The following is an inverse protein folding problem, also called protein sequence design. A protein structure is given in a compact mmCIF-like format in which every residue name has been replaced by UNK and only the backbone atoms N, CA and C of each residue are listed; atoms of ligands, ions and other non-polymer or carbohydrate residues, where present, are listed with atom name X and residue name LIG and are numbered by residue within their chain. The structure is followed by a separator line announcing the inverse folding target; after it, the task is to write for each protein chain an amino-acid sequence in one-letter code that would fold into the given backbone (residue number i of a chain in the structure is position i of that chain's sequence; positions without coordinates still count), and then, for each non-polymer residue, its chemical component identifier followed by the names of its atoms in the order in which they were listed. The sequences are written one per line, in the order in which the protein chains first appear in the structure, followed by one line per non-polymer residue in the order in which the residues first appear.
data_IF_955482704277
#
_entry.id   IF_955482704277
#
_cell.length_a   1.000
_cell.length_b   1.000
_cell.length_c   1.000
_cell.angle_alpha   90.00
_cell.angle_beta   90.00
_cell.angle_gamma   90.00
#
_symmetry.space_group_name_H-M   'P 1'
#
loop_
_entity.id
_entity.type
_entity.pdbx_description
1 polymer ?
#
# COMPACT_ATOMS: atom_id res chain seq x y z
N UNK A 1 18.42 9.66 -15.91
CA UNK A 1 17.00 8.78 -15.65
C UNK A 1 17.27 7.93 -17.18
N UNK A 2 16.62 8.16 -18.10
CA UNK A 2 16.83 7.48 -19.27
C UNK A 2 18.15 6.23 -19.32
N UNK A 3 18.95 6.33 -18.80
CA UNK A 3 20.39 5.15 -18.92
C UNK A 3 19.71 3.63 -18.06
N UNK A 4 18.88 4.21 -16.70
CA UNK A 4 18.56 3.43 -15.49
C UNK A 4 17.09 2.43 -16.14
N UNK A 5 16.41 3.02 -17.20
CA UNK A 5 15.33 2.77 -17.55
C UNK A 5 15.36 1.58 -18.78
N UNK A 6 16.54 1.67 -19.67
CA UNK A 6 17.06 1.43 -20.69
C UNK A 6 17.77 -0.43 -19.81
N UNK A 7 18.35 -0.38 -18.80
CA UNK A 7 18.80 -1.48 -18.36
C UNK A 7 18.25 -2.55 -17.60
N UNK A 8 16.50 -1.68 -17.34
CA UNK A 8 15.37 -2.68 -16.87
C UNK A 8 14.49 -3.13 -17.50
N UNK A 9 14.57 -2.37 -18.72
CA UNK A 9 14.12 -3.24 -19.82
C UNK A 9 14.54 -4.16 -20.31
N UNK A 10 16.37 -4.05 -20.36
CA UNK A 10 16.54 -5.04 -21.48
C UNK A 10 17.00 -6.43 -19.91
N UNK A 11 16.80 -6.42 -19.20
CA UNK A 11 16.87 -7.28 -17.80
C UNK A 11 15.40 -8.20 -18.35
N UNK A 12 14.75 -7.33 -18.11
CA UNK A 12 13.11 -8.40 -18.42
C UNK A 12 13.14 -8.61 -19.72
N UNK A 13 13.60 -7.99 -20.68
CA UNK A 13 13.55 -9.21 -22.26
C UNK A 13 14.42 -10.36 -21.74
N UNK A 14 15.54 -10.23 -21.60
CA UNK A 14 16.44 -11.56 -21.34
C UNK A 14 15.78 -12.21 -20.49
N UNK A 15 14.92 -11.82 -19.26
CA UNK A 15 14.14 -12.78 -18.53
C UNK A 15 12.84 -13.44 -19.28
N UNK A 16 12.73 -12.83 -19.69
CA UNK A 16 11.06 -13.60 -20.79
C UNK A 16 11.70 -14.35 -21.65
N UNK A 17 12.91 -14.32 -22.45
CA UNK A 17 12.99 -14.74 -23.74
C UNK A 17 14.20 -16.21 -22.58
N UNK A 18 14.61 -16.39 -21.32
CA UNK A 18 14.98 -17.40 -21.08
C UNK A 18 14.00 -18.26 -20.72
N UNK A 19 12.93 -17.52 -20.09
CA UNK A 19 11.56 -18.57 -19.81
C UNK A 19 10.96 -19.12 -20.92
N UNK A 20 10.94 -18.04 -21.99
CA UNK A 20 10.32 -18.33 -22.79
C UNK A 20 10.57 -19.52 -24.00
N UNK A 21 11.97 -19.67 -23.62
CA UNK A 21 13.37 -20.56 -24.47
C UNK A 21 13.15 -22.06 -23.56
N UNK A 22 12.88 -22.13 -22.29
CA UNK A 22 12.71 -23.43 -21.73
C UNK A 22 11.77 -23.85 -22.04
N UNK A 23 10.46 -23.04 -21.87
CA UNK A 23 8.53 -23.38 -22.41
C UNK A 23 9.09 -24.11 -23.62
N UNK A 24 9.83 -23.44 -24.23
CA UNK A 24 9.83 -24.08 -25.98
C UNK A 24 10.78 -25.63 -25.86
N UNK A 25 11.63 -25.40 -25.22
CA UNK A 25 12.69 -26.70 -25.30
C UNK A 25 12.02 -28.03 -25.07
N UNK A 26 10.94 -27.34 -23.32
CA UNK A 26 10.04 -28.88 -23.08
C UNK A 26 8.64 -29.08 -23.96
N UNK A 27 8.08 -27.93 -24.72
CA UNK A 27 7.02 -28.90 -25.83
C UNK A 27 7.71 -29.36 -26.89
N UNK A 28 8.95 -28.72 -27.15
CA UNK A 28 9.64 -29.48 -28.62
C UNK A 28 9.90 -31.04 -27.78
N UNK A 29 10.50 -31.32 -26.97
CA UNK A 29 10.83 -32.63 -26.51
C UNK A 29 9.76 -33.62 -26.53
N UNK A 30 8.57 -32.70 -25.89
CA UNK A 30 6.73 -33.50 -26.01
C UNK A 30 6.62 -33.75 -27.44
N UNK A 31 6.66 -32.46 -28.37
CA UNK A 31 6.25 -32.58 -30.03
C UNK A 31 7.07 -34.04 -30.37
N UNK A 32 8.42 -34.02 -30.57
CA UNK A 32 9.13 -34.87 -30.68
C UNK A 32 8.93 -36.18 -30.28
N UNK A 33 8.71 -36.55 -29.00
CA UNK A 33 7.60 -38.05 -27.99
C UNK A 33 7.02 -38.27 -28.32
N UNK A 34 5.64 -37.43 -28.98
CA UNK A 34 4.83 -38.02 -29.62
C UNK A 34 4.81 -38.67 -30.58
N UNK A 35 5.56 -38.31 -31.44
CA UNK A 35 5.86 -38.38 -32.85
C UNK A 35 5.52 -39.96 -33.22
N UNK A 36 5.93 -40.86 -32.16
CA UNK A 36 6.49 -42.64 -32.18
C UNK A 36 5.73 -42.96 -31.61
N UNK A 37 4.01 -42.08 -31.10
CA UNK A 37 3.05 -42.64 -30.64
C UNK A 37 1.94 -43.42 -31.72
N UNK A 38 1.10 -44.29 -31.20
CA UNK A 38 -0.11 -44.47 -32.33
C UNK A 38 -0.62 -43.87 -32.69
N UNK A 39 -1.31 -42.92 -31.88
CA UNK A 39 -2.08 -41.79 -31.68
C UNK A 39 -1.10 -40.17 -31.38
N UNK A 40 -0.41 -39.97 -32.33
CA UNK A 40 0.47 -38.78 -32.12
C UNK A 40 -0.41 -37.47 -31.99
N UNK A 41 -1.57 -36.86 -32.19
CA UNK A 41 -1.86 -35.74 -32.13
C UNK A 41 -2.97 -35.76 -30.39
N UNK A 42 -3.36 -37.60 -30.03
CA UNK A 42 -3.52 -37.42 -29.18
C UNK A 42 -2.87 -37.38 -27.82
N UNK A 43 -1.85 -38.15 -27.71
CA UNK A 43 -0.55 -38.00 -26.85
C UNK A 43 -0.05 -36.64 -26.86
N UNK A 44 -0.02 -35.88 -28.40
CA UNK A 44 0.20 -34.12 -27.72
C UNK A 44 -0.79 -33.46 -27.04
N UNK A 45 -2.01 -33.89 -27.50
CA UNK A 45 -2.73 -32.80 -26.58
C UNK A 45 -2.70 -33.42 -25.26
N UNK A 46 -2.85 -34.55 -25.28
CA UNK A 46 -2.97 -34.89 -23.05
C UNK A 46 -1.55 -34.50 -23.01
N UNK A 47 -0.30 -34.48 -23.28
CA UNK A 47 1.15 -34.20 -22.59
C UNK A 47 0.86 -32.40 -22.56
N UNK A 48 0.32 -31.51 -23.53
CA UNK A 48 -0.01 -30.31 -23.22
C UNK A 48 -0.88 -30.26 -22.01
N UNK A 49 -2.16 -30.65 -22.30
CA UNK A 49 -3.02 -30.93 -21.02
C UNK A 49 -2.38 -31.11 -19.66
N UNK A 50 -1.44 -31.62 -19.54
CA UNK A 50 -0.75 -32.22 -18.59
C UNK A 50 0.62 -31.51 -18.19
N UNK A 51 1.15 -31.15 -19.05
CA UNK A 51 2.14 -29.51 -19.03
C UNK A 51 1.58 -28.43 -18.62
N UNK A 52 0.50 -28.09 -18.98
CA UNK A 52 -0.30 -26.72 -18.34
C UNK A 52 -0.92 -27.05 -16.94
N UNK A 53 -1.32 -28.30 -16.08
CA UNK A 53 -1.78 -28.41 -15.55
C UNK A 53 -0.56 -28.55 -14.15
N UNK A 54 0.18 -28.60 -14.60
CA UNK A 54 1.26 -29.25 -14.17
C UNK A 54 2.18 -27.54 -13.27
N UNK A 55 1.83 -26.71 -14.50
CA UNK A 55 2.48 -25.46 -14.84
C UNK A 55 1.42 -24.69 -14.11
N UNK A 56 0.55 -24.72 -13.70
CA UNK A 56 -0.62 -24.56 -12.67
C UNK A 56 0.15 -24.48 -11.62
N UNK A 57 -0.47 -25.50 -11.10
CA UNK A 57 0.24 -26.16 -9.83
C UNK A 57 1.51 -25.30 -9.08
N UNK A 58 2.45 -25.27 -10.22
CA UNK A 58 4.01 -24.98 -9.67
C UNK A 58 3.60 -23.79 -9.72
N UNK A 59 3.14 -22.30 -10.00
CA UNK A 59 3.09 -21.51 -10.13
C UNK A 59 2.31 -21.10 -8.97
N UNK A 60 1.07 -21.83 -8.63
CA UNK A 60 0.19 -21.50 -7.03
C UNK A 60 1.62 -21.85 -6.04
N UNK A 61 2.08 -22.91 -5.87
CA UNK A 61 3.03 -23.33 -5.04
C UNK A 61 4.46 -21.95 -4.77
N UNK A 62 4.77 -21.57 -6.23
CA UNK A 62 5.98 -20.49 -6.08
C UNK A 62 5.21 -19.16 -5.79
N UNK A 63 3.99 -19.20 -6.18
CA UNK A 63 3.85 -17.48 -5.67
C UNK A 63 3.39 -18.17 -3.82
N UNK A 64 3.06 -18.90 -3.37
CA UNK A 64 2.65 -19.33 -1.65
C UNK A 64 4.44 -18.91 -1.05
N UNK A 65 5.38 -19.18 -1.77
CA UNK A 65 6.74 -19.34 -1.64
C UNK A 65 7.28 -17.67 -1.90
N UNK A 66 6.65 -17.11 -2.44
CA UNK A 66 7.32 -15.77 -2.95
C UNK A 66 6.96 -14.81 -2.06
N UNK A 67 5.64 -15.01 -1.54
CA UNK A 67 4.92 -14.10 -0.66
C UNK A 67 6.14 -13.32 0.21
N UNK A 68 6.33 -11.98 0.42
CA UNK A 68 7.33 -11.32 1.20
C UNK A 68 6.22 -11.20 2.78
N UNK A 69 6.89 -11.76 3.65
CA UNK A 69 6.90 -11.32 5.18
C UNK A 69 6.66 -10.10 5.37
N UNK A 70 6.26 -9.43 6.25
CA UNK A 70 6.14 -8.06 6.90
C UNK A 70 6.47 -8.02 8.35
N UNK A 71 8.22 -7.50 8.48
CA UNK A 71 8.63 -7.55 10.08
C UNK A 71 7.27 -6.38 10.54
N UNK A 72 6.65 -6.55 12.03
CA UNK A 72 5.90 -6.09 13.01
C UNK A 72 7.42 -6.07 14.08
N UNK A 73 8.05 -4.69 14.14
CA UNK A 73 8.87 -4.38 15.19
C UNK A 73 8.04 -4.13 16.16
N UNK A 74 8.59 -4.96 17.57
CA UNK A 74 7.81 -4.45 19.13
C UNK A 74 7.90 -3.02 18.78
N UNK A 75 6.85 -2.55 19.26
CA UNK A 75 7.01 -1.12 19.65
C UNK A 75 7.48 -0.69 21.21
N UNK A 76 9.01 -0.30 21.14
CA UNK A 76 9.46 0.20 22.49
C UNK A 76 7.86 1.02 23.38
N UNK A 77 7.49 0.50 24.51
CA UNK A 77 7.14 0.92 25.18
C UNK A 77 7.05 2.42 25.83
N UNK A 78 6.41 4.15 25.30
CA UNK A 78 6.80 4.99 25.87
C UNK A 78 6.66 6.06 24.96
N UNK A 79 6.56 5.75 24.06
CA UNK A 79 6.52 6.67 22.36
C UNK A 79 4.97 6.99 22.01
N UNK A 80 4.63 8.32 21.97
CA UNK A 80 3.36 8.33 21.18
C UNK A 80 2.84 7.88 19.56
N UNK A 81 2.22 6.83 19.34
CA UNK A 81 1.57 6.21 18.92
C UNK A 81 1.81 6.52 16.82
N UNK A 82 2.57 6.03 16.25
CA UNK A 82 2.72 6.24 14.78
C UNK A 82 3.63 6.25 13.76
N UNK A 83 4.47 5.29 14.62
CA UNK A 83 5.75 4.82 13.77
C UNK A 83 5.37 3.42 12.96
N UNK A 84 4.84 2.78 11.92
CA UNK A 84 5.03 1.52 11.54
C UNK A 84 6.22 1.56 11.03
N UNK A 85 7.60 0.94 11.33
CA UNK A 85 8.60 -0.11 10.60
C UNK A 85 8.36 -0.74 9.86
N UNK A 86 7.92 -0.55 8.52
CA UNK A 86 7.36 -1.62 7.64
C UNK A 86 8.64 -1.55 7.09
N UNK A 87 9.24 -2.51 7.98
CA UNK A 87 10.51 -3.65 7.08
C UNK A 87 10.00 -4.82 6.58
N UNK A 88 10.12 -5.15 5.32
CA UNK A 88 9.27 -6.10 4.71
C UNK A 88 10.61 -7.01 4.34
N UNK A 89 10.93 -7.91 5.22
CA UNK A 89 12.18 -8.96 4.92
C UNK A 89 12.06 -9.64 3.63
N UNK A 90 13.42 -10.27 3.33
CA UNK A 90 13.13 -11.18 2.20
C UNK A 90 12.73 -12.52 3.08
N UNK A 91 11.77 -12.79 2.31
CA UNK A 91 11.31 -14.62 2.74
C UNK A 91 12.59 -15.53 3.07
N UNK A 92 12.69 -16.14 3.76
CA UNK A 92 13.70 -17.04 4.00
C UNK A 92 13.58 -18.71 3.74
N UNK A 93 12.08 -18.99 3.31
CA UNK A 93 11.87 -20.15 2.74
C UNK A 93 12.60 -20.91 1.65
N UNK A 94 12.91 -20.03 0.58
CA UNK A 94 14.39 -20.59 -0.21
C UNK A 94 15.22 -21.01 0.61
N UNK A 95 15.96 -20.47 1.30
CA UNK A 95 17.23 -20.89 2.19
C UNK A 95 16.79 -22.03 2.81
N UNK A 96 15.79 -22.44 3.92
CA UNK A 96 15.23 -23.26 4.32
C UNK A 96 15.05 -24.49 3.85
N UNK A 97 14.65 -24.13 2.38
CA UNK A 97 14.66 -25.31 1.50
C UNK A 97 15.94 -25.91 1.34
N UNK A 98 16.83 -25.09 0.30
CA UNK A 98 18.10 -25.06 -0.01
C UNK A 98 18.91 -25.87 1.45
N UNK A 99 18.64 -25.61 2.68
CA UNK A 99 19.59 -26.43 3.62
C UNK A 99 18.84 -27.40 3.59
N UNK A 100 17.49 -28.23 3.65
CA UNK A 100 16.86 -29.36 3.43
C UNK A 100 17.31 -30.08 2.67
N UNK A 101 17.45 -29.74 1.61
CA UNK A 101 17.73 -30.70 0.05
C UNK A 101 19.75 -30.87 0.25
N UNK A 102 20.09 -29.88 1.11
CA UNK A 102 21.48 -30.30 0.82
C UNK A 102 22.26 -31.34 2.40
N UNK A 103 21.14 -31.32 3.33
CA UNK A 103 20.82 -32.09 4.33
C UNK A 103 20.43 -33.44 3.76
N UNK A 104 19.56 -33.61 2.85
CA UNK A 104 19.27 -35.13 2.04
C UNK A 104 20.15 -35.45 0.96
N UNK A 105 20.78 -34.53 0.23
CA UNK A 105 22.03 -35.09 -0.28
C UNK A 105 23.35 -35.34 0.29
N UNK A 106 23.69 -35.32 1.65
CA UNK A 106 24.39 -35.29 2.65
C UNK A 106 23.95 -36.71 3.22
N UNK A 107 22.52 -37.26 3.18
CA UNK A 107 22.26 -38.55 3.40
C UNK A 107 21.19 -39.07 4.83
N UNK A 108 21.04 -37.18 5.07
CA UNK A 108 20.38 -37.28 6.49
C UNK A 108 18.63 -37.55 6.32
N UNK A 109 18.41 -37.73 4.70
CA UNK A 109 16.92 -37.63 4.34
C UNK A 109 16.89 -38.67 3.63
N UNK A 110 17.39 -40.05 3.62
CA UNK A 110 17.36 -40.89 2.59
C UNK A 110 15.76 -41.98 2.18
N UNK A 111 15.36 -42.05 3.75
CA UNK A 111 13.91 -42.33 3.90
C UNK A 111 11.99 -42.11 3.52
N UNK A 112 12.75 -40.22 3.13
CA UNK A 112 11.48 -39.33 2.65
C UNK A 112 11.68 -39.65 1.10
N UNK A 113 13.06 -39.36 0.70
CA UNK A 113 13.24 -39.65 -0.45
C UNK A 113 12.74 -41.01 -1.73
N UNK A 114 13.05 -41.97 -0.60
CA UNK A 114 12.40 -42.84 -0.99
C UNK A 114 10.44 -42.89 -1.76
N UNK A 115 9.59 -42.10 -0.95
CA UNK A 115 8.63 -41.64 -1.16
C UNK A 115 7.79 -41.23 -2.14
N UNK A 116 8.98 -40.02 -2.39
CA UNK A 116 8.62 -38.92 -3.40
C UNK A 116 9.17 -39.93 -4.67
N UNK A 117 10.14 -40.49 -4.80
CA UNK A 117 10.34 -41.46 -6.32
C UNK A 117 9.63 -42.48 -6.32
N UNK A 118 9.10 -43.27 -5.58
CA UNK A 118 7.64 -43.82 -5.37
C UNK A 118 6.25 -43.16 -6.22
N UNK A 119 6.02 -41.77 -5.62
CA UNK A 119 4.99 -41.71 -6.27
C UNK A 119 5.14 -40.83 -7.34
N UNK A 120 6.44 -40.47 -7.74
CA UNK A 120 7.02 -40.29 -9.18
C UNK A 120 6.64 -41.09 -10.18
N UNK A 121 7.09 -42.25 -9.62
CA UNK A 121 6.85 -43.85 -10.30
C UNK A 121 5.23 -43.73 -10.59
N UNK A 122 4.67 -44.10 -9.34
CA UNK A 122 2.99 -44.11 -9.61
C UNK A 122 2.28 -43.33 -10.60
N UNK A 123 2.71 -42.03 -10.43
CA UNK A 123 2.12 -40.53 -11.00
C UNK A 123 2.35 -41.21 -12.77
N UNK A 124 3.51 -41.46 -12.72
CA UNK A 124 4.24 -41.83 -14.30
C UNK A 124 3.61 -42.80 -15.48
N UNK A 125 3.23 -44.08 -14.56
CA UNK A 125 2.51 -44.92 -14.77
C UNK A 125 1.30 -44.67 -15.04
N UNK A 126 0.51 -43.94 -14.04
CA UNK A 126 -0.65 -43.48 -14.17
C UNK A 126 -1.23 -42.84 -16.01
N UNK A 127 -0.06 -42.09 -16.05
CA UNK A 127 -0.34 -40.74 -17.04
C UNK A 127 0.50 -41.35 -18.24
N UNK A 128 0.68 -42.44 -18.40
CA UNK A 128 1.57 -43.18 -19.34
C UNK A 128 0.57 -43.51 -20.54
N UNK A 129 -0.68 -44.14 -20.34
CA UNK A 129 -1.26 -44.45 -21.34
C UNK A 129 -1.79 -43.09 -22.43
N UNK A 130 -2.11 -42.01 -21.33
CA UNK A 130 -2.22 -40.74 -22.29
C UNK A 130 -1.30 -40.51 -22.89
N UNK A 131 -0.04 -40.92 -23.05
CA UNK A 131 1.15 -40.55 -23.76
C UNK A 131 1.48 -41.60 -24.66
N UNK A 132 0.31 -42.17 -24.95
CA UNK A 132 0.49 -43.72 -25.88
C UNK A 132 1.09 -44.96 -25.46
N UNK A 133 1.13 -45.11 -24.36
CA UNK A 133 1.29 -46.22 -23.78
C UNK A 133 2.68 -46.97 -24.21
N UNK A 134 3.72 -46.76 -24.65
CA UNK A 134 4.97 -47.04 -24.84
C UNK A 134 5.64 -47.19 -23.66
N UNK A 135 6.75 -48.16 -24.03
CA UNK A 135 7.50 -48.70 -22.48
C UNK A 135 8.33 -47.75 -21.74
N UNK A 136 8.35 -46.70 -22.45
CA UNK A 136 9.05 -45.20 -21.99
C UNK A 136 8.12 -44.27 -21.67
N UNK A 137 6.88 -44.60 -21.76
CA UNK A 137 5.78 -43.27 -21.35
C UNK A 137 5.82 -43.35 -20.00
N UNK A 138 6.02 -44.45 -19.31
CA UNK A 138 5.97 -44.00 -17.48
C UNK A 138 7.52 -43.18 -16.99
N UNK A 139 8.33 -43.40 -17.47
CA UNK A 139 9.66 -42.03 -17.21
C UNK A 139 9.37 -40.96 -17.90
N UNK A 140 9.00 -41.00 -19.47
CA UNK A 140 8.79 -39.84 -19.67
C UNK A 140 7.71 -38.86 -19.22
N UNK A 141 6.60 -39.16 -18.76
CA UNK A 141 5.62 -38.93 -18.12
C UNK A 141 5.97 -37.95 -16.83
N UNK A 142 6.41 -38.40 -16.27
CA UNK A 142 7.20 -38.09 -14.86
C UNK A 142 8.46 -37.06 -14.83
N UNK A 143 9.18 -37.48 -15.88
CA UNK A 143 10.08 -36.46 -16.31
C UNK A 143 8.98 -34.81 -16.85
N UNK A 144 8.10 -35.34 -17.32
CA UNK A 144 7.52 -33.73 -18.05
C UNK A 144 6.44 -33.23 -16.74
N UNK A 145 5.91 -34.06 -16.10
CA UNK A 145 5.44 -33.34 -14.54
C UNK A 145 6.20 -32.91 -14.31
N UNK A 146 7.76 -32.93 -13.86
CA UNK A 146 8.44 -32.62 -12.86
C UNK A 146 9.25 -31.29 -13.84
N UNK A 147 9.51 -31.16 -14.84
CA UNK A 147 9.67 -30.11 -15.65
C UNK A 147 8.82 -28.81 -15.64
N UNK A 148 7.46 -29.34 -15.86
CA UNK A 148 6.67 -28.15 -16.09
C UNK A 148 6.44 -27.52 -14.81
N UNK A 149 6.24 -28.42 -13.70
CA UNK A 149 6.12 -27.76 -12.00
C UNK A 149 7.22 -27.52 -11.38
N UNK A 150 8.31 -27.44 -11.64
CA UNK A 150 9.83 -26.93 -11.59
C UNK A 150 9.56 -25.82 -12.39
N UNK A 151 9.45 -25.44 -13.65
CA UNK A 151 9.61 -24.47 -14.40
C UNK A 151 8.17 -23.41 -13.85
N UNK A 152 7.20 -24.04 -13.51
CA UNK A 152 6.17 -23.02 -12.98
C UNK A 152 6.16 -22.44 -11.82
N UNK A 153 7.02 -23.39 -10.81
CA UNK A 153 7.35 -22.81 -9.66
C UNK A 153 8.19 -21.74 -9.28
N UNK A 154 8.99 -21.89 -10.33
CA UNK A 154 10.38 -20.74 -10.47
C UNK A 154 9.87 -19.35 -11.08
N UNK A 155 8.36 -19.57 -12.39
CA UNK A 155 8.25 -18.09 -12.80
C UNK A 155 7.04 -17.48 -11.86
N UNK A 156 5.89 -18.67 -10.68
CA UNK A 156 5.11 -18.08 -10.29
C UNK A 156 6.18 -17.26 -8.87
N UNK A 157 7.42 -18.27 -8.33
CA UNK A 157 8.24 -17.39 -7.24
C UNK A 157 8.62 -16.07 -7.93
N UNK A 158 9.13 -16.06 -8.92
CA UNK A 158 10.02 -14.50 -9.67
C UNK A 158 9.02 -13.59 -10.08
N UNK A 159 7.98 -14.36 -10.54
CA UNK A 159 6.71 -13.20 -10.73
C UNK A 159 6.17 -12.75 -9.47
N UNK A 160 5.95 -12.93 -8.15
CA UNK A 160 5.58 -13.14 -7.08
C UNK A 160 6.59 -11.87 -6.38
N UNK A 161 7.80 -12.58 -6.57
CA UNK A 161 8.96 -11.87 -5.57
C UNK A 161 9.00 -10.58 -6.29
N UNK A 162 9.05 -10.13 -8.34
CA UNK A 162 9.43 -8.83 -8.33
C UNK A 162 7.99 -7.89 -8.85
N UNK A 163 6.63 -8.25 -8.74
CA UNK A 163 5.57 -7.65 -9.23
C UNK A 163 5.24 -7.24 -7.30
N UNK A 164 5.02 -8.26 -6.61
CA UNK A 164 4.33 -8.25 -5.25
C UNK A 164 5.17 -7.11 -4.44
N UNK A 165 6.60 -7.58 -4.56
CA UNK A 165 7.22 -7.06 -3.53
C UNK A 165 8.15 -5.74 -3.85
N UNK A 166 7.84 -5.43 -5.37
CA UNK A 166 7.76 -3.89 -5.86
C UNK A 166 6.34 -3.26 -5.42
N UNK A 167 5.34 -3.84 -5.79
CA UNK A 167 4.32 -3.18 -5.49
C UNK A 167 4.20 -2.32 -3.74
N UNK A 168 4.10 -3.66 -3.11
CA UNK A 168 4.29 -3.19 -1.52
C UNK A 168 5.33 -2.16 -1.05
N UNK A 169 6.65 -2.39 -1.32
CA UNK A 169 7.85 -1.53 -1.29
C UNK A 169 7.84 -0.11 -1.72
N UNK A 170 7.04 0.00 -3.00
CA UNK A 170 6.51 1.33 -3.63
C UNK A 170 5.52 2.21 -2.87
N UNK A 171 4.28 1.58 -2.46
CA UNK A 171 3.41 1.86 -1.52
C UNK A 171 4.13 2.39 -0.19
N UNK A 172 4.86 1.63 0.74
CA UNK A 172 4.99 1.77 1.90
C UNK A 172 5.95 2.99 1.81
N UNK A 173 7.07 2.67 0.85
CA UNK A 173 8.45 4.01 0.55
C UNK A 173 7.48 5.19 0.28
N UNK A 174 6.28 5.85 -0.27
CA UNK A 174 5.68 6.71 -0.33
C UNK A 174 5.33 7.02 1.01
N UNK A 175 4.76 5.98 1.46
CA UNK A 175 4.24 6.88 3.16
C UNK A 175 5.02 7.20 4.27
N UNK A 176 6.73 6.39 4.13
CA UNK A 176 7.64 6.44 4.84
C UNK A 176 8.07 8.13 4.39
N UNK A 177 7.87 8.37 3.12
CA UNK A 177 8.44 9.90 2.74
C UNK A 177 7.93 10.76 3.40
N UNK A 178 6.58 10.45 3.24
CA UNK A 178 5.52 11.76 3.54
C UNK A 178 5.59 11.64 5.24
N UNK A 179 5.93 10.82 5.96
CA UNK A 179 5.80 10.80 7.08
C UNK A 179 7.24 11.31 7.17
N UNK A 180 8.36 11.56 7.20
CA UNK A 180 9.37 11.87 6.99
C UNK A 180 9.44 13.93 6.55
N UNK A 181 8.42 13.53 5.89
CA UNK A 181 7.94 15.34 5.24
C UNK A 181 7.61 15.98 6.25
N UNK A 182 6.62 15.03 6.93
CA UNK A 182 5.73 15.73 7.98
C UNK A 182 6.58 15.84 9.71
N UNK A 183 7.64 15.21 9.50
CA UNK A 183 8.47 15.52 11.02
C UNK A 183 9.15 16.63 10.05
N UNK A 184 9.44 16.96 9.48
CA UNK A 184 10.55 18.06 9.00
C UNK A 184 9.63 19.38 9.13
N UNK A 185 8.13 19.27 8.51
CA UNK A 185 7.35 20.83 9.06
C UNK A 185 7.11 20.99 10.13
N UNK A 186 6.83 20.08 11.03
CA UNK A 186 6.92 19.98 12.48
C UNK A 186 8.04 20.61 13.56
N UNK A 187 9.72 20.32 12.93
CA UNK A 187 10.66 21.04 13.02
C UNK A 187 10.69 22.51 12.83
N UNK A 188 10.10 22.66 11.01
CA UNK A 188 10.16 24.44 11.20
C UNK A 188 8.73 24.88 11.46
N UNK A 189 8.02 24.32 12.63
CA UNK A 189 6.86 24.51 13.34
C UNK A 189 5.61 24.84 12.34
N UNK A 190 5.51 24.54 11.02
CA UNK A 190 4.37 24.27 10.22
C UNK A 190 3.44 22.43 10.88
N UNK A 191 2.69 23.17 11.91
CA UNK A 191 2.18 22.11 12.66
C UNK A 191 0.93 21.58 11.69
N UNK A 192 -0.12 22.18 10.58
CA UNK A 192 -1.07 21.83 10.01
C UNK A 192 -0.70 21.05 8.61
N UNK A 193 0.43 21.74 8.35
CA UNK A 193 1.23 21.13 6.64
C UNK A 193 1.63 19.65 7.49
N UNK A 194 2.33 19.62 8.52
CA UNK A 194 2.67 18.14 8.99
C UNK A 194 1.74 17.27 8.96
N UNK A 195 0.30 17.61 9.60
CA UNK A 195 -0.51 16.82 10.35
C UNK A 195 -1.29 16.56 8.56
N UNK A 196 -1.61 17.52 7.53
CA UNK A 196 -1.70 16.87 6.38
C UNK A 196 -0.84 16.07 5.60
N UNK A 197 0.17 16.03 5.77
CA UNK A 197 1.01 15.26 5.44
C UNK A 197 1.02 13.65 5.92
N UNK A 198 0.76 13.47 7.21
CA UNK A 198 0.53 12.12 8.36
C UNK A 198 -0.94 11.75 7.43
N UNK A 199 -1.76 12.76 7.22
CA UNK A 199 -2.87 11.77 6.00
C UNK A 199 -2.85 11.49 5.12
N UNK A 200 -1.97 11.81 4.29
CA UNK A 200 -1.35 11.60 3.02
C UNK A 200 -0.82 10.36 3.27
N UNK A 201 0.11 10.17 3.80
CA UNK A 201 1.11 8.61 4.52
C UNK A 201 -0.20 7.63 5.34
N UNK A 202 -0.72 8.45 5.77
CA UNK A 202 -2.42 7.09 6.21
C UNK A 202 -3.02 6.32 5.73
N UNK A 203 -3.35 7.59 4.35
CA UNK A 203 -4.42 6.94 3.20
C UNK A 203 -3.60 6.15 2.31
N UNK A 204 -2.04 6.19 1.93
CA UNK A 204 -1.24 5.90 1.31
C UNK A 204 -1.18 3.69 1.65
N UNK A 205 -1.33 3.85 2.94
CA UNK A 205 -1.06 2.56 3.95
C UNK A 205 -2.53 1.87 3.83
N UNK A 206 -3.74 2.79 2.84
CA UNK A 206 -4.53 2.07 3.23
C UNK A 206 -5.53 1.97 4.87
N UNK A 207 -5.48 3.02 5.49
CA UNK A 207 -6.24 2.99 6.95
C UNK A 207 -7.24 4.10 6.53
N UNK A 208 -7.35 4.52 5.50
CA UNK A 208 -8.57 5.15 4.77
C UNK A 208 -9.85 4.02 4.06
N UNK A 209 -10.66 4.09 4.52
CA UNK A 209 -11.65 3.61 3.50
C UNK A 209 -12.25 4.68 2.63
N UNK A 210 -11.47 4.57 1.85
CA UNK A 210 -12.29 5.65 0.50
C UNK A 210 -11.88 7.08 0.71
N UNK A 211 -10.55 8.07 0.50
CA UNK A 211 -11.25 9.01 -0.06
C UNK A 211 -12.29 8.91 -1.36
N UNK A 212 -13.55 9.61 -0.45
CA UNK A 212 -14.71 9.45 -1.58
C UNK A 212 -14.49 8.68 -3.34
N UNK A 213 -15.07 7.56 -3.20
CA UNK A 213 -14.74 6.49 -3.90
C UNK A 213 -15.89 6.94 -5.20
N UNK A 214 -16.19 8.48 -5.38
CA UNK A 214 -16.54 9.09 -7.09
C UNK A 214 -15.59 10.28 -7.35
N UNK A 215 -14.67 10.61 -6.84
CA UNK A 215 -13.80 11.57 -7.24
C UNK A 215 -12.45 11.38 -8.18
N UNK A 216 -12.46 11.90 -9.59
CA UNK A 216 -11.50 11.61 -10.20
C UNK A 216 -9.73 11.56 -9.21
N UNK A 217 -9.03 10.34 -9.17
CA UNK A 217 -7.92 11.20 -8.13
C UNK A 217 -7.18 12.15 -8.36
N UNK A 218 -6.96 12.35 -9.80
CA UNK A 218 -6.50 13.28 -10.55
C UNK A 218 -6.54 14.76 -9.75
N UNK A 219 -7.92 14.75 -10.66
CA UNK A 219 -8.37 16.63 -9.48
C UNK A 219 -8.40 16.99 -8.03
N UNK A 220 -8.53 15.54 -7.51
CA UNK A 220 -8.58 15.40 -5.74
C UNK A 220 -6.75 15.89 -5.45
N UNK A 221 -5.76 15.36 -6.54
CA UNK A 221 -4.51 15.82 -6.42
C UNK A 221 -4.03 16.84 -6.39
N UNK A 222 -4.60 17.77 -7.59
CA UNK A 222 -4.94 19.33 -8.11
C UNK A 222 -4.81 19.87 -7.26
N UNK A 223 -6.56 19.91 -6.32
CA UNK A 223 -6.99 20.89 -5.35
C UNK A 223 -6.09 20.68 -3.92
N UNK A 224 -5.14 19.53 -3.77
CA UNK A 224 -4.41 19.12 -2.56
C UNK A 224 -2.98 20.25 -3.09
N UNK A 225 -2.76 19.98 -4.18
CA UNK A 225 -1.55 20.52 -4.42
C UNK A 225 -1.87 22.32 -4.75
N UNK A 226 -2.90 22.69 -4.78
CA UNK A 226 -3.28 23.89 -4.74
C UNK A 226 -3.69 24.65 -3.06
N UNK A 227 -3.87 23.82 -2.68
CA UNK A 227 -4.06 24.16 -1.17
C UNK A 227 -2.69 24.50 -0.17
N UNK A 228 -1.87 23.30 -0.38
CA UNK A 228 -0.82 23.17 0.07
C UNK A 228 0.30 24.52 -0.49
N UNK A 229 0.00 24.96 -1.91
CA UNK A 229 0.58 26.24 -2.14
C UNK A 229 0.58 27.26 -1.83
N UNK A 230 -1.13 27.73 -1.25
CA UNK A 230 -1.24 28.80 -0.75
C UNK A 230 -0.91 28.73 0.77
N UNK A 231 -1.04 27.80 1.29
CA UNK A 231 -0.58 27.24 2.55
C UNK A 231 0.46 27.98 3.22
N UNK A 232 1.73 27.33 2.30
CA UNK A 232 2.70 27.38 2.29
C UNK A 232 3.81 28.89 1.96
N UNK A 233 3.03 29.75 0.77
CA UNK A 233 2.45 31.23 0.99
C UNK A 233 1.89 31.97 1.88
N UNK A 234 0.86 31.50 2.97
CA UNK A 234 0.34 32.56 3.49
C UNK A 234 0.78 33.13 4.96
N UNK A 235 2.23 33.23 5.22
CA UNK A 235 2.43 33.56 6.05
C UNK A 235 3.33 35.04 5.21
N UNK A 236 3.71 34.83 3.85
CA UNK A 236 4.31 36.41 3.39
C UNK A 236 3.34 36.62 2.70
N UNK A 237 2.25 36.61 2.49
CA UNK A 237 0.51 36.96 1.95
C UNK A 237 0.15 38.38 2.41
N UNK A 238 0.42 39.12 1.72
CA UNK A 238 -0.50 40.71 2.29
C UNK A 238 -2.15 41.00 2.43
N UNK A 239 -2.53 39.79 2.27
CA UNK A 239 -4.10 39.42 2.04
C UNK A 239 -4.17 39.87 3.97
N UNK A 240 -5.09 40.90 4.23
CA UNK A 240 -6.18 40.86 5.57
C UNK A 240 -7.21 39.71 5.57
N UNK A 241 -7.51 40.01 7.12
CA UNK A 241 -8.18 39.05 7.60
C UNK A 241 -9.64 39.61 7.01
N UNK A 242 -10.04 40.97 6.80
CA UNK A 242 -11.33 41.22 5.92
C UNK A 242 -11.32 40.63 4.70
N UNK A 243 -10.27 40.86 4.01
CA UNK A 243 -10.43 40.04 2.68
C UNK A 243 -10.45 38.61 2.87
N UNK A 244 -9.87 37.96 3.91
CA UNK A 244 -10.10 36.70 3.92
C UNK A 244 -11.06 36.24 4.23
N UNK A 245 -12.12 36.71 5.16
CA UNK A 245 -13.75 36.92 5.18
C UNK A 245 -14.07 36.95 4.24
N UNK A 246 -13.84 37.54 3.10
CA UNK A 246 -14.78 37.91 1.91
C UNK A 246 -14.51 37.06 0.70
N UNK A 247 -13.41 35.91 1.28
CA UNK A 247 -13.22 34.73 0.36
C UNK A 247 -13.99 33.71 0.80
N UNK A 248 -14.30 33.55 1.86
CA UNK A 248 -15.15 32.32 2.61
C UNK A 248 -16.80 32.38 2.17
N UNK A 249 -16.95 33.89 2.18
CA UNK A 249 -18.53 34.55 1.24
C UNK A 249 -18.83 33.74 -0.03
N UNK A 250 -17.40 33.69 -0.62
CA UNK A 250 -17.65 33.79 -2.51
C UNK A 250 -18.51 31.84 -2.41
N UNK A 251 -19.18 32.02 -3.81
CA UNK A 251 -19.66 30.84 -3.94
C UNK A 251 -18.70 30.19 -5.33
N UNK A 252 -17.72 30.85 -5.15
CA UNK A 252 -16.52 30.07 -5.91
C UNK A 252 -15.84 29.52 -4.80
N UNK A 253 -15.90 27.90 -5.50
CA UNK A 253 -15.26 27.16 -4.48
C UNK A 253 -13.55 27.27 -4.53
N UNK A 254 -13.26 27.67 -5.75
CA UNK A 254 -11.42 27.54 -5.31
C UNK A 254 -11.34 28.73 -4.34
N UNK A 255 -12.13 30.21 -4.78
CA UNK A 255 -11.92 31.07 -3.32
C UNK A 255 -12.38 30.49 -1.89
N UNK A 256 -12.89 29.85 -1.68
CA UNK A 256 -13.26 29.10 -0.43
C UNK A 256 -12.43 28.58 0.32
N UNK A 257 -11.62 27.60 -0.77
CA UNK A 257 -10.67 26.77 -0.82
C UNK A 257 -9.26 27.30 -0.21
N UNK A 258 -9.08 28.39 -1.30
CA UNK A 258 -7.74 29.85 -0.83
C UNK A 258 -8.13 30.25 0.62
N UNK A 259 -9.25 30.74 0.99
CA UNK A 259 -9.32 31.31 2.42
C UNK A 259 -9.05 30.19 3.25
N UNK A 260 -9.29 28.93 3.19
CA UNK A 260 -9.12 27.64 4.32
C UNK A 260 -7.59 27.57 4.16
N UNK A 261 -6.77 27.51 3.50
CA UNK A 261 -5.54 27.33 2.56
C UNK A 261 -4.76 28.72 3.54
N UNK A 262 -5.48 29.75 3.48
CA UNK A 262 -4.37 30.86 4.27
C UNK A 262 -4.73 31.10 5.24
N UNK A 263 -5.92 30.63 6.32
CA UNK A 263 -6.27 30.31 7.33
C UNK A 263 -5.24 29.61 7.83
N UNK A 264 -4.84 28.05 7.12
CA UNK A 264 -4.27 27.39 7.18
C UNK A 264 -2.95 27.01 7.58
N UNK A 265 -1.92 28.23 6.40
CA UNK A 265 -0.67 28.58 6.59
C UNK A 265 -0.47 30.13 7.52
N UNK A 266 -1.98 30.96 8.11
CA UNK A 266 -1.50 31.70 9.18
C UNK A 266 -2.73 32.10 9.59
N UNK A 267 -2.83 30.96 10.41
CA UNK A 267 -4.01 31.31 11.45
C UNK A 267 -4.51 32.65 11.64
N UNK A 268 -3.84 33.74 11.67
CA UNK A 268 -3.83 35.32 12.37
C UNK A 268 -5.16 35.80 11.00
N UNK A 269 -4.90 35.22 10.03
CA UNK A 269 -5.94 35.99 8.77
C UNK A 269 -7.44 35.07 8.83
N UNK A 270 -7.31 34.09 9.33
CA UNK A 270 -8.62 33.11 9.60
C UNK A 270 -9.69 34.04 10.52
N UNK A 271 -11.07 33.94 10.28
CA UNK A 271 -12.38 34.16 11.10
C UNK A 271 -12.81 33.02 11.60
N UNK A 272 -12.80 32.81 13.08
CA UNK A 272 -13.48 31.46 13.84
C UNK A 272 -14.64 31.16 13.11
N UNK A 273 -15.77 32.36 13.00
CA UNK A 273 -16.65 32.05 13.21
C UNK A 273 -16.90 31.57 11.15
N UNK A 274 -16.22 32.02 10.44
CA UNK A 274 -16.15 31.77 8.95
C UNK A 274 -15.45 30.05 9.17
N UNK A 275 -14.85 29.93 10.26
CA UNK A 275 -14.16 28.47 9.98
C UNK A 275 -14.90 27.23 10.58
N UNK A 276 -15.90 28.27 11.74
CA UNK A 276 -16.96 27.13 12.56
C UNK A 276 -17.99 26.50 11.54
N UNK A 277 -18.24 27.32 10.55
CA UNK A 277 -19.77 27.58 9.62
C UNK A 277 -19.24 26.58 8.52
N UNK A 278 -18.08 26.24 8.26
CA UNK A 278 -17.41 25.04 7.47
C UNK A 278 -17.23 24.01 7.89
N UNK A 279 -17.30 23.90 9.60
CA UNK A 279 -17.21 22.32 10.01
C UNK A 279 -18.48 22.15 10.49
N UNK A 280 -20.16 22.68 10.86
CA UNK A 280 -20.71 22.79 11.30
C UNK A 280 -21.90 22.45 9.39
N UNK A 281 -21.54 22.82 8.87
CA UNK A 281 -22.11 22.69 7.72
C UNK A 281 -21.54 22.95 6.07
N UNK A 282 -20.69 21.66 6.05
CA UNK A 282 -19.92 21.30 4.93
C UNK A 282 -20.58 20.98 3.66
N UNK A 283 -19.93 22.17 2.99
CA UNK A 283 -20.39 22.01 1.74
C UNK A 283 -20.14 20.39 0.90
N UNK A 284 -18.82 20.03 1.01
CA UNK A 284 -18.16 18.90 0.21
C UNK A 284 -17.41 18.41 1.39
N UNK A 285 -17.12 17.31 1.46
CA UNK A 285 -16.15 16.39 2.00
C UNK A 285 -15.15 17.16 2.07
N UNK A 286 -14.22 17.57 0.72
CA UNK A 286 -12.86 17.80 0.28
C UNK A 286 -12.78 19.44 1.88
N UNK A 287 -13.77 20.20 1.06
CA UNK A 287 -13.71 21.67 2.38
C UNK A 287 -14.11 20.82 3.99
N UNK A 288 -14.56 20.59 4.24
CA UNK A 288 -14.53 19.67 5.50
C UNK A 288 -13.45 19.55 6.02
N UNK A 289 -12.64 18.45 5.18
CA UNK A 289 -11.40 18.10 5.25
C UNK A 289 -10.74 19.27 5.89
N UNK A 290 -10.32 20.24 4.90
CA UNK A 290 -9.78 21.69 4.84
C UNK A 290 -10.27 22.56 6.13
N UNK A 291 -11.50 22.13 6.32
CA UNK A 291 -11.90 23.28 7.64
C UNK A 291 -11.57 22.44 8.94
N UNK A 292 -11.57 21.26 8.71
CA UNK A 292 -10.59 20.65 9.92
C UNK A 292 -9.26 20.78 10.25
N UNK A 293 -8.77 20.98 9.12
CA UNK A 293 -7.16 21.82 9.50
C UNK A 293 -7.18 22.93 9.89
N UNK A 294 -7.97 23.96 8.97
CA UNK A 294 -7.63 25.19 9.33
C UNK A 294 -7.69 25.34 10.57
N UNK A 295 -9.68 24.57 11.11
CA UNK A 295 -9.32 24.85 12.93
C UNK A 295 -8.31 24.26 13.96
N UNK A 296 -7.67 23.26 13.45
CA UNK A 296 -6.13 22.80 14.05
C UNK A 296 -5.21 23.48 14.42
N UNK A 297 -4.90 24.52 13.26
CA UNK A 297 -4.12 25.45 13.19
C UNK A 297 -4.44 26.99 14.14
N UNK A 298 -5.36 27.28 14.43
CA UNK A 298 -6.05 28.16 15.13
C UNK A 298 -6.24 27.70 16.61
N UNK A 299 -6.41 26.16 16.81
CA UNK A 299 -6.96 26.49 18.66
C UNK A 299 -5.78 27.17 19.26
N UNK A 300 -4.46 27.32 19.07
CA UNK A 300 -3.31 27.65 19.83
C UNK A 300 -4.21 29.38 20.46
N UNK A 301 -4.82 30.41 19.43
CA UNK A 301 -5.26 31.63 19.32
C UNK A 301 -6.75 31.88 19.77
N UNK A 302 -7.29 30.45 19.99
CA UNK A 302 -8.72 30.53 20.42
C UNK A 302 -9.30 31.19 21.40
N UNK A 303 -9.81 31.61 21.95
CA UNK A 303 -10.33 32.08 23.28
C UNK A 303 -10.91 30.69 24.15
N UNK A 304 -11.66 30.88 25.05
CA UNK A 304 -12.09 29.51 26.12
C UNK A 304 -13.38 29.51 25.36
N UNK A 305 -14.47 30.36 25.20
CA UNK A 305 -15.94 29.89 24.32
C UNK A 305 -15.62 29.55 22.98
N UNK A 306 -14.49 30.30 22.25
CA UNK A 306 -14.41 29.27 20.93
C UNK A 306 -13.92 28.21 20.96
N UNK A 307 -13.13 27.78 21.87
CA UNK A 307 -12.32 26.43 22.07
C UNK A 307 -13.78 25.55 22.18
N UNK A 308 -14.98 25.79 23.31
CA UNK A 308 -15.92 24.73 23.59
C UNK A 308 -16.98 24.42 22.44
N UNK A 309 -16.94 25.71 21.38
CA UNK A 309 -17.87 25.52 20.60
C UNK A 309 -17.24 24.75 19.37
N UNK A 310 -16.09 25.06 19.24
CA UNK A 310 -14.90 24.42 18.42
C UNK A 310 -15.38 22.74 18.66
N UNK A 311 -15.27 22.18 19.91
CA UNK A 311 -15.35 21.09 20.50
C UNK A 311 -16.81 20.51 20.16
N UNK A 312 -17.61 21.15 20.81
CA UNK A 312 -19.13 20.79 20.38
C UNK A 312 -19.74 20.70 18.87
N UNK A 313 -19.04 21.34 17.99
CA UNK A 313 -19.23 21.59 16.39
C UNK A 313 -18.37 19.73 16.20
N UNK A 314 -17.25 19.70 16.25
CA UNK A 314 -16.49 18.70 16.04
C UNK A 314 -17.17 17.30 16.30
N UNK A 315 -17.55 17.30 17.80
CA UNK A 315 -18.13 16.15 18.84
C UNK A 315 -19.94 16.06 17.80
N UNK A 316 -20.75 16.86 17.25
CA UNK A 316 -21.65 16.94 16.71
C UNK A 316 -21.23 16.19 15.33
N UNK A 317 -20.49 16.51 14.80
CA UNK A 317 -20.32 16.39 13.58
C UNK A 317 -19.67 14.69 13.46
N UNK A 318 -18.93 14.38 14.58
CA UNK A 318 -19.10 12.69 14.86
C UNK A 318 -19.89 12.15 15.22
N UNK A 319 -20.60 12.86 16.19
CA UNK A 319 -22.31 11.56 16.33
C UNK A 319 -23.38 11.64 15.25
N UNK A 320 -23.22 12.88 14.04
CA UNK A 320 -24.19 12.82 13.14
C UNK A 320 -24.44 11.41 12.32
N UNK A 321 -25.38 10.99 11.88
CA UNK A 321 -25.63 9.84 11.00
C UNK A 321 -24.95 10.48 9.68
N UNK A 322 -24.86 10.99 9.01
CA UNK A 322 -24.62 11.68 7.96
C UNK A 322 -23.35 12.44 8.12
N UNK A 323 -22.47 12.51 8.99
CA UNK A 323 -21.19 13.64 9.34
C UNK A 323 -20.60 12.98 9.03
N UNK A 324 -18.96 13.06 10.12
CA UNK A 324 -17.21 12.34 9.65
C UNK A 324 -17.82 10.97 10.00
N UNK A 325 -17.42 10.25 9.13
CA UNK A 325 -16.74 8.57 8.85
C UNK A 325 -16.20 8.24 9.63
N UNK A 326 -16.26 7.02 10.03
CA UNK A 326 -15.08 6.61 11.24
C UNK A 326 -14.35 5.87 10.54
N UNK A 327 -14.39 5.26 9.52
CA UNK A 327 -12.62 5.07 8.37
C UNK A 327 -12.44 6.16 7.60
N UNK A 328 -12.29 8.10 7.89
CA UNK A 328 -12.18 8.69 7.14
C UNK A 328 -10.62 10.18 7.79
N UNK A 329 -10.62 9.98 6.79
CA UNK A 329 -9.33 11.58 7.38
C UNK A 329 -10.21 12.33 7.48
N UNK A 330 -10.88 12.96 7.92
CA UNK A 330 -11.80 13.75 8.56
C UNK A 330 -12.00 13.67 10.29
N UNK A 331 -11.71 12.15 10.59
CA UNK A 331 -12.21 11.41 11.59
C UNK A 331 -10.88 11.58 12.35
N UNK A 332 -9.97 11.08 11.36
CA UNK A 332 -8.51 11.54 12.10
C UNK A 332 -8.08 12.85 12.76
N UNK A 333 -8.53 14.02 12.15
CA UNK A 333 -8.12 14.89 11.90
C UNK A 333 -9.39 15.61 13.21
N UNK A 334 -10.67 15.63 13.01
CA UNK A 334 -11.16 15.35 13.71
C UNK A 334 -11.42 15.04 15.67
N UNK A 335 -10.66 14.11 15.64
CA UNK A 335 -9.92 13.52 16.94
C UNK A 335 -8.23 13.97 17.93
N UNK A 336 -7.84 14.45 16.72
CA UNK A 336 -6.62 15.32 16.86
C UNK A 336 -6.59 17.09 17.28
N UNK A 337 -8.36 17.23 16.90
CA UNK A 337 -8.64 18.43 17.51
C UNK A 337 -8.92 18.48 18.96
N UNK A 338 -9.90 17.30 18.98
CA UNK A 338 -10.35 16.96 20.24
C UNK A 338 -9.20 16.62 21.40
N UNK A 339 -8.47 16.30 21.07
CA UNK A 339 -7.15 15.33 21.97
C UNK A 339 -6.37 16.97 22.47
N UNK A 340 -5.65 17.52 21.05
CA UNK A 340 -5.27 19.19 21.81
C UNK A 340 -5.90 19.90 22.34
N UNK A 341 -7.65 19.64 22.41
CA UNK A 341 -8.35 20.74 23.23
C UNK A 341 -8.44 20.05 25.02
N UNK A 342 -8.43 19.10 24.91
CA UNK A 342 -7.84 18.10 25.83
C UNK A 342 -6.86 18.31 26.78
N UNK A 343 -5.65 18.14 26.10
CA UNK A 343 -4.37 19.24 26.73
C UNK A 343 -4.49 20.04 26.62
N UNK A 344 -5.09 21.43 26.64
CA UNK A 344 -4.98 22.44 26.47
C UNK A 344 -5.84 22.68 27.29
N UNK A 345 -7.10 21.78 28.07
CA UNK A 345 -8.06 21.68 29.41
C UNK A 345 -7.47 21.78 30.60
N UNK A 346 -6.39 20.95 30.43
CA UNK A 346 -5.58 19.65 31.64
C UNK A 346 -4.48 21.05 32.13
N UNK A 347 -4.20 22.13 31.25
CA UNK A 347 -3.06 22.48 32.17
C UNK A 347 -3.65 23.23 33.11
N UNK A 348 -3.15 23.29 34.16
CA UNK A 348 -3.40 24.04 35.78
C UNK A 348 -3.08 25.54 35.45
N UNK A 349 -4.12 26.15 35.39
CA UNK A 349 -3.69 27.75 35.96
C UNK A 349 -2.74 27.84 36.89
N UNK A 350 -1.92 28.95 37.10
CA UNK A 350 -0.67 29.08 37.77
C UNK A 350 -1.84 29.48 39.24
N UNK A 351 -1.80 29.89 40.37
CA UNK A 351 -2.14 30.37 41.26
C UNK A 351 -1.75 31.48 41.09
N UNK A 352 -2.74 32.77 41.24
CA UNK A 352 -1.91 33.58 41.44
C UNK A 352 -1.18 34.26 42.62
N UNK A 353 -0.10 34.71 42.42
CA UNK A 353 1.19 34.79 43.32
C UNK A 353 0.49 36.08 44.90
N UNK A 354 0.00 35.54 45.13
CA UNK A 354 -0.94 36.64 46.42
C UNK A 354 -1.99 36.07 47.10
N UNK A 355 -1.67 35.04 47.78
CA UNK A 355 -3.06 34.55 49.17
C UNK A 355 -1.76 34.36 50.31
#
# INVERSE_FOLDING_TARGET
MAVRRDQAALVRRWQIGAVGTLVGVGLLGLGLYTTAAEHPLSALGAGMMIACATTVAGTLLGFLFGIPHSRSAPQPSGQPDGQPNGDYSANTNLEQVSDWLTKLLLGVGLTQLSRIWQGARQLGHALAPALGGRADAAPFAAALVLYFLVLGFLAGWLATRLLLAGVLTQADGNALRLFNSAQEQLREGNEVGAEDLRVQAMAHMGKFSTRAMGADPQRTAAMDAQVAEVRAGAKQSTATPEEVRGLFASDDSGLRLQALALTQGNPGLGDFESVLEYIEHPRTPFEHYQALLAARGMINRLGRDQRIRLRAAVVAQLLAPDGIPDASDRRWVAERILAKLDAIGQVPTPRPSGV
#
